data_IF_106478177010
#
_entry.id   IF_106478177010
#
_cell.length_a   1.000
_cell.length_b   1.000
_cell.length_c   1.000
_cell.angle_alpha   90.00
_cell.angle_beta   90.00
_cell.angle_gamma   90.00
#
_symmetry.space_group_name_H-M   'P 1'
#
loop_
_entity.id
_entity.type
_entity.pdbx_description
1 polymer ?
#
# COMPACT_ATOMS: atom_id res chain seq x y z
N UNK A 1 -29.88 -15.19 10.36
CA UNK A 1 -29.35 -13.96 10.84
C UNK A 1 -29.35 -13.11 9.58
N UNK A 2 -29.93 -12.62 8.93
CA UNK A 2 -29.82 -11.12 7.92
C UNK A 2 -28.74 -10.41 7.91
N UNK A 3 -27.58 -10.77 7.17
CA UNK A 3 -26.40 -9.55 7.31
C UNK A 3 -27.18 -8.57 6.45
N UNK A 4 -26.98 -7.05 7.33
CA UNK A 4 -27.43 -5.56 7.00
C UNK A 4 -26.60 -5.26 6.38
N UNK A 5 -26.33 -4.11 5.12
CA UNK A 5 -25.44 -3.18 4.52
C UNK A 5 -24.28 -2.74 5.34
N UNK A 6 -24.88 -2.61 5.98
CA UNK A 6 -23.72 -1.55 7.53
C UNK A 6 -22.87 -2.75 8.21
N UNK A 7 -23.48 -4.12 8.33
CA UNK A 7 -22.82 -5.62 8.80
C UNK A 7 -21.80 -5.29 7.63
N UNK A 8 -21.40 -5.09 6.23
CA UNK A 8 -20.77 -5.83 5.52
C UNK A 8 -19.49 -4.33 4.93
N UNK A 9 -20.25 -3.60 5.22
CA UNK A 9 -19.72 -2.36 4.84
C UNK A 9 -18.31 -2.05 5.22
N UNK A 10 -17.67 -2.25 6.59
CA UNK A 10 -15.84 -2.21 7.12
C UNK A 10 -15.27 -2.74 6.63
N UNK A 11 -15.79 -4.29 6.41
CA UNK A 11 -15.78 -5.87 6.17
C UNK A 11 -15.07 -5.29 4.54
N UNK A 12 -16.32 -5.00 3.39
CA UNK A 12 -16.03 -4.49 2.10
C UNK A 12 -14.73 -3.53 1.82
N UNK A 13 -14.68 -2.24 2.41
CA UNK A 13 -13.85 -1.00 2.53
C UNK A 13 -12.86 -1.96 2.65
N UNK A 14 -12.05 -2.43 3.78
CA UNK A 14 -10.96 -3.14 4.01
C UNK A 14 -10.38 -3.93 3.22
N UNK A 15 -11.26 -5.04 2.40
CA UNK A 15 -10.54 -5.93 1.24
C UNK A 15 -10.27 -4.54 0.45
N UNK A 16 -10.93 -3.80 -0.49
CA UNK A 16 -10.85 -3.07 -1.16
C UNK A 16 -9.48 -2.32 -1.06
N UNK A 17 -9.47 -1.91 0.39
CA UNK A 17 -7.96 -0.76 0.82
C UNK A 17 -6.64 -1.75 0.70
N UNK A 18 -6.76 -3.46 1.01
CA UNK A 18 -5.80 -4.08 1.12
C UNK A 18 -5.48 -4.67 -0.18
N UNK A 19 -6.48 -4.94 -1.59
CA UNK A 19 -6.58 -5.00 -2.54
C UNK A 19 -5.75 -3.79 -3.17
N UNK A 20 -5.76 -2.69 -3.39
CA UNK A 20 -5.36 -1.08 -3.93
C UNK A 20 -3.87 -1.50 -3.20
N UNK A 21 -3.56 -1.41 -1.95
CA UNK A 21 -2.35 -1.47 -1.41
C UNK A 21 -1.20 -2.54 -2.01
N UNK A 22 -1.77 -3.89 -2.32
CA UNK A 22 -1.23 -4.35 -2.88
C UNK A 22 -1.25 -4.52 -4.54
N UNK A 23 -1.90 -3.50 -5.38
CA UNK A 23 -1.42 -3.00 -6.41
C UNK A 23 -0.44 -2.21 -6.65
N UNK A 24 -0.11 -1.41 -5.57
CA UNK A 24 0.97 -0.14 -5.35
C UNK A 24 2.03 -0.84 -5.02
N UNK A 25 1.77 -1.92 -4.37
CA UNK A 25 3.18 -2.96 -4.06
C UNK A 25 3.82 -3.31 -5.55
N UNK A 26 2.64 -4.04 -6.07
CA UNK A 26 3.10 -4.84 -7.57
C UNK A 26 4.16 -4.22 -8.63
N UNK A 27 3.10 -2.53 -8.79
CA UNK A 27 3.53 -1.44 -9.28
C UNK A 27 5.20 -1.30 -9.09
N UNK A 28 5.35 -0.78 -7.73
CA UNK A 28 6.34 -0.65 -7.56
C UNK A 28 7.51 -1.55 -7.64
N UNK A 29 7.33 -2.97 -7.32
CA UNK A 29 8.17 -4.32 -8.00
C UNK A 29 8.31 -4.04 -8.88
N UNK A 30 7.76 -3.49 -10.12
CA UNK A 30 7.54 -4.18 -11.70
C UNK A 30 8.57 -2.84 -11.81
N UNK A 31 8.51 -1.88 -11.55
CA UNK A 31 9.23 -0.74 -11.77
C UNK A 31 10.91 -0.63 -11.57
N UNK A 32 11.11 -1.56 -9.94
CA UNK A 32 12.18 -1.97 -9.73
C UNK A 32 13.32 -2.51 -10.29
N UNK A 33 12.51 -3.11 -11.31
CA UNK A 33 12.86 -4.60 -12.33
C UNK A 33 13.76 -5.74 -11.30
N UNK A 34 12.74 -5.84 -10.28
CA UNK A 34 13.90 -6.63 -9.02
C UNK A 34 13.20 -8.36 -10.31
N UNK A 35 13.36 -8.46 -11.13
CA UNK A 35 13.49 -9.83 -11.79
C UNK A 35 14.37 -9.87 -12.84
N UNK A 36 14.31 -8.89 -13.42
CA UNK A 36 15.41 -8.86 -14.09
C UNK A 36 16.92 -9.29 -14.09
N UNK A 37 17.75 -10.48 -14.03
CA UNK A 37 19.30 -10.36 -13.68
C UNK A 37 20.21 -9.45 -14.65
N UNK A 38 19.89 -8.26 -14.52
CA UNK A 38 20.86 -7.21 -15.26
C UNK A 38 21.57 -6.79 -13.70
N UNK A 39 22.98 -6.41 -13.70
CA UNK A 39 23.82 -6.45 -12.88
C UNK A 39 23.26 -4.94 -12.30
N UNK A 40 23.08 -4.43 -13.39
CA UNK A 40 22.60 -2.24 -13.49
C UNK A 40 21.52 -2.51 -14.20
N UNK A 41 20.33 -2.16 -13.61
CA UNK A 41 19.00 -2.12 -14.41
C UNK A 41 19.19 -0.19 -14.36
N UNK A 42 19.20 0.12 -15.37
CA UNK A 42 18.80 1.50 -15.22
C UNK A 42 17.24 1.94 -14.75
N UNK A 43 17.05 2.58 -13.28
CA UNK A 43 15.98 2.61 -12.87
C UNK A 43 16.28 3.74 -12.88
N UNK A 44 14.46 4.11 -13.27
CA UNK A 44 13.67 5.71 -13.17
C UNK A 44 13.47 6.30 -11.64
N UNK A 45 13.51 7.64 -11.12
CA UNK A 45 13.19 7.86 -10.18
C UNK A 45 12.04 7.76 -10.10
N UNK A 46 11.19 7.34 -8.49
CA UNK A 46 10.29 7.14 -8.32
C UNK A 46 9.08 8.34 -9.09
N UNK A 47 8.17 7.80 -9.82
CA UNK A 47 7.42 8.94 -10.00
C UNK A 47 6.15 9.51 -8.96
N UNK A 48 6.21 10.88 -9.20
CA UNK A 48 4.73 11.19 -8.45
C UNK A 48 4.03 10.80 -8.53
N UNK A 49 3.54 9.60 -9.53
CA UNK A 49 2.14 9.14 -9.49
C UNK A 49 2.06 7.96 -8.59
N UNK A 50 3.68 7.37 -8.30
CA UNK A 50 3.41 6.25 -7.57
C UNK A 50 3.36 7.04 -5.94
N UNK A 51 3.49 7.80 -5.32
CA UNK A 51 4.07 8.67 -4.64
C UNK A 51 2.33 9.22 -4.08
N UNK A 52 1.62 9.38 -4.95
CA UNK A 52 0.33 9.90 -4.91
C UNK A 52 -0.46 8.64 -4.31
N UNK A 53 -0.56 7.23 -5.38
CA UNK A 53 -1.15 6.10 -5.02
C UNK A 53 -0.97 5.47 -3.84
N UNK A 54 0.48 5.67 -2.73
CA UNK A 54 0.71 5.36 -2.07
C UNK A 54 0.01 6.42 -0.35
N UNK A 55 -0.19 7.60 -0.81
CA UNK A 55 -0.81 8.58 -0.03
C UNK A 55 -2.22 8.41 -0.07
N UNK A 56 -2.44 7.65 -1.38
CA UNK A 56 -4.25 7.14 -1.18
C UNK A 56 -4.41 5.78 -0.74
N UNK A 57 -3.27 5.03 -0.59
CA UNK A 57 -3.21 3.65 0.16
C UNK A 57 -3.43 4.19 1.73
N UNK A 58 -2.60 4.83 2.05
CA UNK A 58 -2.89 5.49 3.38
C UNK A 58 -4.13 6.01 3.88
N UNK A 59 -4.57 6.70 2.82
CA UNK A 59 -6.28 7.43 3.20
C UNK A 59 -7.24 6.15 3.43
N UNK A 60 -6.89 5.43 2.02
CA UNK A 60 -7.94 4.31 2.00
C UNK A 60 -7.70 3.18 3.32
N UNK A 61 -6.64 3.10 3.80
CA UNK A 61 -6.03 1.93 4.95
C UNK A 61 -6.99 2.48 6.18
N UNK A 62 -7.32 4.13 6.69
CA UNK A 62 -7.84 4.42 7.83
C UNK A 62 -10.02 4.07 7.49
N UNK A 63 -10.21 4.04 6.37
CA UNK A 63 -11.76 4.61 5.76
C UNK A 63 -12.07 2.92 6.30
N UNK A 64 -11.97 2.04 6.52
CA UNK A 64 -12.70 0.52 7.29
C UNK A 64 -12.55 1.18 8.39
N UNK A 65 -11.74 1.62 9.45
CA UNK A 65 -11.96 1.72 10.69
C UNK A 65 -12.61 2.73 11.51
N UNK A 66 -12.77 4.29 10.05
CA UNK A 66 -13.77 5.07 10.71
C UNK A 66 -14.95 4.81 10.54
N UNK A 67 -15.17 3.85 9.65
CA UNK A 67 -16.49 3.68 9.01
C UNK A 67 -17.37 2.44 9.97
N UNK A 68 -15.92 1.44 10.75
CA UNK A 68 -16.69 0.51 11.98
C UNK A 68 -16.96 1.40 13.09
N UNK A 69 -16.41 2.57 13.40
CA UNK A 69 -16.31 3.44 14.23
C UNK A 69 -17.67 4.17 14.19
N UNK A 70 -17.92 4.66 13.52
CA UNK A 70 -18.89 5.69 13.21
C UNK A 70 -20.79 4.31 13.21
N UNK A 71 -20.66 3.06 12.70
CA UNK A 71 -21.53 2.67 12.44
C UNK A 71 -21.78 1.71 13.32
N UNK A 72 -20.79 1.45 14.29
CA UNK A 72 -20.89 0.39 15.52
C UNK A 72 -22.44 0.09 16.38
N UNK A 73 -22.76 1.26 16.43
CA UNK A 73 -24.18 1.04 17.27
C UNK A 73 -25.34 0.17 16.25
N UNK A 74 -24.94 0.70 14.97
CA UNK A 74 -25.95 -0.14 13.97
C UNK A 74 -25.55 -1.64 13.31
N UNK A 75 -24.52 -2.02 13.76
CA UNK A 75 -23.63 -3.20 13.31
C UNK A 75 -24.44 -4.18 14.45
N UNK A 76 -24.91 -5.43 13.98
CA UNK A 76 -25.25 -6.45 14.76
C UNK A 76 -24.39 -7.17 15.77
N UNK A 77 -24.65 -7.47 17.00
CA UNK A 77 -23.69 -7.78 17.87
C UNK A 77 -22.73 -8.50 17.46
N UNK A 78 -23.40 -10.11 16.90
CA UNK A 78 -22.31 -10.97 16.72
C UNK A 78 -21.13 -10.68 15.46
N UNK A 79 -21.11 -9.81 14.51
CA UNK A 79 -20.77 -8.90 13.24
C UNK A 79 -19.76 -7.95 14.28
N UNK A 80 -20.15 -7.18 15.22
CA UNK A 80 -19.70 -6.35 16.10
C UNK A 80 -18.79 -7.27 16.79
N UNK A 81 -18.83 -7.96 17.49
CA UNK A 81 -18.05 -9.14 17.98
C UNK A 81 -16.74 -9.85 17.39
N UNK A 82 -16.95 -9.82 16.15
CA UNK A 82 -16.14 -10.30 15.10
C UNK A 82 -15.15 -9.44 14.88
N UNK A 83 -15.51 -8.22 14.78
CA UNK A 83 -14.52 -7.08 14.17
C UNK A 83 -13.75 -6.48 15.12
N UNK A 84 -14.20 -6.74 16.60
CA UNK A 84 -13.51 -6.39 17.52
C UNK A 84 -12.31 -7.60 17.99
N UNK A 85 -12.67 -8.58 17.77
CA UNK A 85 -11.67 -9.81 17.93
C UNK A 85 -10.87 -10.00 16.96
N UNK A 86 -11.01 -9.15 15.55
CA UNK A 86 -10.18 -9.12 14.45
C UNK A 86 -9.38 -8.06 14.16
N UNK A 87 -9.93 -6.83 14.87
CA UNK A 87 -9.95 -5.14 14.85
C UNK A 87 -7.96 -5.44 14.72
N UNK A 88 -7.02 -6.23 15.59
CA UNK A 88 -5.74 -6.00 15.51
C UNK A 88 -4.95 -6.91 14.50
N UNK A 89 -5.71 -7.66 13.90
CA UNK A 89 -5.02 -8.33 13.00
C UNK A 89 -4.93 -7.54 11.41
N UNK A 90 -6.88 -7.04 11.43
CA UNK A 90 -6.49 -6.43 10.39
C UNK A 90 -6.40 -4.72 10.42
N UNK A 91 -5.93 -4.13 11.71
CA UNK A 91 -5.08 -2.88 11.44
C UNK A 91 -3.39 -3.62 11.38
N UNK A 92 -3.10 -4.18 11.89
CA UNK A 92 -1.74 -4.51 11.67
C UNK A 92 -1.21 -5.41 9.99
N UNK A 93 -2.07 -5.49 9.52
CA UNK A 93 -2.28 -5.95 8.25
C UNK A 93 -1.92 -4.34 7.07
N UNK A 94 -2.51 -3.45 7.08
CA UNK A 94 -2.89 -2.31 7.09
C UNK A 94 -1.11 -1.69 7.12
N UNK A 95 -0.90 -1.74 8.35
CA UNK A 95 0.42 -1.20 8.94
C UNK A 95 1.46 -1.62 8.28
N UNK A 96 1.62 -2.66 8.47
CA UNK A 96 2.62 -4.06 7.30
C UNK A 96 2.58 -3.46 6.11
N UNK A 97 1.56 -3.42 5.31
CA UNK A 97 1.50 -3.31 4.03
C UNK A 97 1.80 -1.46 3.76
N UNK A 98 1.49 -0.80 4.73
CA UNK A 98 1.99 0.82 4.19
C UNK A 98 3.39 0.53 4.39
N UNK A 99 4.17 -0.07 5.62
CA UNK A 99 5.78 -0.06 4.95
C UNK A 99 6.22 -0.86 4.51
N UNK A 100 5.35 -1.67 4.07
CA UNK A 100 6.28 -2.30 2.71
C UNK A 100 6.10 -1.59 1.50
N UNK A 101 5.17 -0.26 1.19
CA UNK A 101 5.01 0.69 0.13
C UNK A 101 6.19 1.65 0.25
N UNK A 102 6.61 1.85 1.38
CA UNK A 102 7.64 2.71 1.86
C UNK A 102 8.72 2.43 1.64
N UNK A 103 9.12 0.85 1.93
CA UNK A 103 10.05 0.48 1.95
C UNK A 103 10.57 0.18 0.15
N UNK A 104 9.45 -0.28 -0.63
CA UNK A 104 9.54 -0.49 -2.03
C UNK A 104 10.26 0.81 -2.84
N UNK A 105 9.40 1.96 -2.06
CA UNK A 105 10.02 3.20 -2.81
C UNK A 105 10.86 3.53 -2.32
N UNK A 106 11.28 3.43 -0.97
CA UNK A 106 13.03 3.26 -0.86
C UNK A 106 14.05 2.77 -1.76
N UNK A 107 13.60 1.82 -1.97
CA UNK A 107 14.61 1.02 -2.15
C UNK A 107 15.00 0.87 -3.77
N UNK A 108 13.52 1.64 -4.75
CA UNK A 108 13.81 2.56 -6.19
C UNK A 108 14.21 4.19 -6.20
N UNK A 109 14.38 4.79 -5.57
CA UNK A 109 14.94 5.86 -5.13
C UNK A 109 16.50 5.71 -4.86
N UNK A 110 16.71 4.75 -4.05
CA UNK A 110 18.04 4.38 -4.10
C UNK A 110 18.75 3.80 -5.29
N UNK A 111 18.08 2.92 -5.93
CA UNK A 111 19.03 2.19 -6.97
C UNK A 111 19.06 3.48 -8.46
N UNK A 112 17.53 4.34 -8.26
CA UNK A 112 17.90 5.58 -9.12
C UNK A 112 19.31 6.58 -8.98
N UNK A 113 19.12 6.72 -7.71
CA UNK A 113 20.47 7.65 -7.48
C UNK A 113 21.62 7.01 -7.62
N UNK A 114 22.01 6.09 -7.60
CA UNK A 114 23.01 5.20 -8.28
C UNK A 114 22.92 5.01 -9.94
N UNK A 115 22.23 5.33 -10.61
CA UNK A 115 21.87 5.16 -12.01
C UNK A 115 22.11 6.43 -12.48
N UNK A 116 21.63 7.12 -11.73
CA UNK A 116 21.92 9.10 -12.36
C UNK A 116 23.17 9.44 -11.54
N UNK A 117 23.94 8.56 -10.74
CA UNK A 117 25.52 9.14 -10.33
C UNK A 117 26.34 8.42 -11.69
N UNK A 118 26.25 7.58 -12.13
CA UNK A 118 26.75 6.69 -13.16
C UNK A 118 26.19 7.27 -14.88
N UNK A 119 25.05 7.94 -15.25
CA UNK A 119 25.13 8.38 -16.15
C UNK A 119 25.45 9.96 -15.80
N UNK A 120 25.57 10.39 -14.77
CA UNK A 120 26.44 11.90 -14.49
C UNK A 120 27.85 12.11 -14.92
N UNK A 121 28.54 10.92 -14.31
CA UNK A 121 29.56 10.37 -14.61
C UNK A 121 30.50 10.42 -15.86
N UNK A 122 30.02 9.29 -16.70
CA UNK A 122 29.53 9.38 -18.29
C UNK A 122 29.43 10.41 -18.57
N UNK A 123 28.73 11.30 -18.66
CA UNK A 123 28.39 12.55 -19.44
C UNK A 123 29.52 13.10 -19.48
N UNK A 124 30.41 13.95 -17.86
CA UNK A 124 31.36 14.24 -17.77
C UNK A 124 33.03 13.99 -18.08
N UNK A 125 32.85 12.45 -18.61
CA UNK A 125 34.24 11.96 -19.25
C UNK A 125 34.25 12.17 -20.86
N UNK A 126 33.07 12.83 -21.41
CA UNK A 126 32.80 13.18 -22.92
C UNK A 126 33.20 14.24 -23.29
#
# INVERSE_FOLDING_TARGET
MILTLTDVLPFALWVFAVIWMLIVCAICIVRCRFGTGEKHPEVELVSWNVIIAQVVSVLLAGIPFITFILLGEEITPAVHAFYTQHLVIGSATVIVLVFVELMLMYVQARRADITLIERKLRGALR
#
